data_IF_055564598365
#
_entry.id   IF_055564598365
#
_cell.length_a   1.000
_cell.length_b   1.000
_cell.length_c   1.000
_cell.angle_alpha   90.00
_cell.angle_beta   90.00
_cell.angle_gamma   90.00
#
_symmetry.space_group_name_H-M   'P 1'
#
loop_
_entity.id
_entity.type
_entity.pdbx_description
1 polymer ?
#
# COMPACT_ATOMS: atom_id res chain seq x y z
N UNK A 1 -1.78 -40.89 -17.64
CA UNK A 1 -0.56 -40.42 -16.92
C UNK A 1 0.08 -38.90 -17.61
N UNK A 2 -0.03 -38.70 -19.03
CA UNK A 2 0.25 -37.05 -19.62
C UNK A 2 -0.45 -36.51 -19.22
N UNK A 3 -2.10 -36.41 -19.15
CA UNK A 3 -3.19 -35.75 -19.42
C UNK A 3 -3.34 -35.45 -17.61
N UNK A 4 -2.54 -36.15 -17.17
CA UNK A 4 -2.31 -35.50 -15.68
C UNK A 4 -2.03 -34.39 -15.82
N UNK A 5 -0.33 -34.43 -15.90
CA UNK A 5 1.04 -33.40 -16.26
C UNK A 5 0.28 -31.69 -16.98
N UNK A 6 -0.40 -32.16 -18.01
CA UNK A 6 -0.91 -31.44 -18.84
C UNK A 6 -2.23 -30.59 -17.94
N UNK A 7 -3.10 -31.12 -17.11
CA UNK A 7 -3.84 -30.86 -15.94
C UNK A 7 -3.33 -29.74 -15.26
N UNK A 8 -2.11 -30.51 -14.39
CA UNK A 8 -1.45 -29.84 -13.27
C UNK A 8 -0.74 -28.71 -14.02
N UNK A 9 0.03 -28.67 -15.14
CA UNK A 9 0.72 -27.22 -15.28
C UNK A 9 -0.32 -26.00 -15.86
N UNK A 10 -1.66 -26.94 -16.42
CA UNK A 10 -2.92 -25.78 -16.93
C UNK A 10 -3.29 -24.98 -15.32
N UNK A 11 -3.56 -26.19 -14.44
CA UNK A 11 -4.01 -25.30 -12.92
C UNK A 11 -2.89 -24.52 -12.63
N UNK A 12 -1.26 -24.49 -12.54
CA UNK A 12 -0.43 -23.65 -12.01
C UNK A 12 -0.56 -22.69 -12.39
N UNK A 13 -0.88 -22.34 -14.16
CA UNK A 13 -0.33 -21.32 -14.69
C UNK A 13 -1.47 -20.38 -14.39
N UNK A 14 -3.02 -21.15 -14.36
CA UNK A 14 -4.48 -20.07 -13.94
C UNK A 14 -4.17 -19.43 -12.41
N UNK A 15 -3.62 -20.40 -11.64
CA UNK A 15 -3.81 -19.78 -10.28
C UNK A 15 -2.88 -19.16 -10.28
N UNK A 16 -1.09 -18.94 -10.65
CA UNK A 16 -0.57 -18.29 -10.38
C UNK A 16 -0.79 -16.77 -11.25
N UNK A 17 -1.57 -16.57 -12.39
CA UNK A 17 -1.90 -15.66 -12.94
C UNK A 17 -3.57 -14.95 -11.77
N UNK A 18 -4.45 -15.77 -11.56
CA UNK A 18 -5.40 -15.39 -10.54
C UNK A 18 -5.16 -14.83 -9.33
N UNK A 19 -4.18 -15.45 -8.55
CA UNK A 19 -3.49 -15.48 -7.20
C UNK A 19 -3.05 -13.77 -7.17
N UNK A 20 -2.02 -13.84 -7.76
CA UNK A 20 -1.48 -12.32 -8.51
C UNK A 20 -2.48 -10.96 -8.48
N UNK A 21 -3.66 -11.91 -9.56
CA UNK A 21 -4.31 -10.41 -10.02
C UNK A 21 -4.82 -9.85 -8.78
N UNK A 22 -5.68 -11.31 -7.87
CA UNK A 22 -6.91 -11.20 -6.62
C UNK A 22 -5.90 -10.42 -5.37
N UNK A 23 -4.26 -10.58 -5.45
CA UNK A 23 -3.69 -9.96 -4.36
C UNK A 23 -3.23 -8.38 -4.73
N UNK A 24 -3.33 -8.11 -5.90
CA UNK A 24 -3.34 -6.68 -6.37
C UNK A 24 -4.78 -5.67 -6.00
N UNK A 25 -5.81 -6.54 -6.60
CA UNK A 25 -7.08 -5.85 -6.36
C UNK A 25 -7.60 -6.04 -5.29
N UNK A 26 -7.54 -6.62 -4.62
CA UNK A 26 -7.84 -6.77 -3.00
C UNK A 26 -6.89 -5.32 -2.31
N UNK A 27 -5.42 -5.46 -2.43
CA UNK A 27 -4.32 -4.55 -1.97
C UNK A 27 -4.75 -2.76 -2.63
N UNK A 28 -5.71 -3.06 -3.44
CA UNK A 28 -6.21 -1.47 -3.86
C UNK A 28 -7.91 -1.47 -3.36
N UNK A 29 -8.07 -2.00 -2.40
CA UNK A 29 -9.65 -2.20 -1.68
C UNK A 29 -10.96 -2.92 -2.98
N UNK A 30 -10.38 -3.51 -3.72
CA UNK A 30 -11.85 -4.27 -4.58
C UNK A 30 -11.63 -5.67 -3.62
N UNK A 31 -13.27 -6.23 -4.45
CA UNK A 31 -13.14 -7.65 -3.43
C UNK A 31 -12.39 -8.61 -4.18
N UNK A 32 -12.08 -9.76 -3.69
CA UNK A 32 -11.65 -10.42 -4.24
C UNK A 32 -12.17 -11.55 -5.72
N UNK A 33 -12.34 -10.56 -6.82
CA UNK A 33 -12.64 -11.34 -7.70
C UNK A 33 -13.01 -13.12 -7.81
N UNK A 34 -14.30 -13.53 -7.60
CA UNK A 34 -14.00 -15.54 -8.08
C UNK A 34 -13.44 -15.58 -9.64
N UNK A 35 -12.92 -16.93 -9.96
CA UNK A 35 -12.59 -17.36 -11.04
C UNK A 35 -12.93 -16.54 -12.13
N UNK A 36 -14.28 -16.98 -11.89
CA UNK A 36 -15.17 -16.53 -13.26
C UNK A 36 -15.49 -14.71 -13.65
N UNK A 37 -14.88 -14.29 -12.97
CA UNK A 37 -15.44 -12.70 -13.23
C UNK A 37 -13.55 -11.88 -13.28
N UNK A 38 -12.37 -12.48 -12.89
CA UNK A 38 -11.34 -12.23 -12.67
C UNK A 38 -11.15 -11.41 -14.05
N UNK A 39 -11.20 -11.76 -15.67
CA UNK A 39 -10.75 -11.36 -16.47
C UNK A 39 -11.92 -9.96 -16.57
N UNK A 40 -13.01 -9.89 -16.22
CA UNK A 40 -13.46 -8.52 -16.41
C UNK A 40 -13.21 -7.72 -14.85
N UNK A 41 -12.63 -8.03 -14.47
CA UNK A 41 -11.89 -7.47 -12.69
C UNK A 41 -10.88 -6.59 -13.07
N UNK A 42 -9.75 -7.46 -13.99
CA UNK A 42 -8.56 -7.04 -14.37
C UNK A 42 -8.86 -6.16 -15.78
N UNK A 43 -10.10 -6.07 -16.19
CA UNK A 43 -10.15 -5.16 -17.38
C UNK A 43 -10.41 -4.09 -16.63
N UNK A 44 -11.74 -3.47 -15.78
CA UNK A 44 -12.22 -2.43 -15.31
C UNK A 44 -11.13 -1.86 -14.46
N UNK A 45 -10.73 -2.59 -13.34
CA UNK A 45 -9.54 -2.03 -12.36
C UNK A 45 -8.01 -1.82 -12.84
N UNK A 46 -8.13 -2.44 -13.42
CA UNK A 46 -6.49 -1.98 -13.75
C UNK A 46 -6.34 -2.19 -15.69
N UNK A 47 -6.58 -2.37 -16.41
CA UNK A 47 -6.40 -1.85 -17.43
C UNK A 47 -7.10 -0.31 -18.19
N UNK A 48 -8.47 -0.67 -17.59
CA UNK A 48 -9.21 0.61 -18.30
C UNK A 48 -8.97 1.72 -17.40
N UNK A 49 -8.18 1.65 -16.43
CA UNK A 49 -7.85 2.60 -15.19
C UNK A 49 -6.47 2.93 -15.76
N UNK A 50 -5.64 2.20 -16.45
CA UNK A 50 -4.22 2.64 -17.16
C UNK A 50 -2.89 2.05 -16.77
N UNK A 51 -3.44 0.82 -15.78
CA UNK A 51 -2.33 0.48 -14.68
C UNK A 51 -1.77 -0.54 -14.95
N UNK A 52 -2.46 -1.30 -16.24
CA UNK A 52 -1.96 -2.77 -16.75
C UNK A 52 -2.06 -2.66 -18.06
N UNK A 53 -1.31 -2.94 -19.20
CA UNK A 53 -1.10 -2.37 -20.61
C UNK A 53 -2.12 -4.01 -20.95
N UNK A 54 -3.41 -3.82 -21.93
CA UNK A 54 -4.10 -4.60 -22.55
C UNK A 54 -3.38 -6.02 -23.04
N UNK A 55 -2.14 -6.31 -23.28
CA UNK A 55 -1.71 -7.40 -24.08
C UNK A 55 -1.51 -8.72 -22.38
N UNK A 56 -1.52 -8.01 -21.58
CA UNK A 56 -1.67 -8.73 -20.15
C UNK A 56 -2.99 -9.40 -19.65
N UNK A 57 -3.77 -8.79 -20.11
CA UNK A 57 -5.02 -9.07 -20.09
C UNK A 57 -5.61 -10.20 -21.21
N UNK A 58 -5.14 -10.01 -21.91
CA UNK A 58 -5.28 -11.02 -23.54
C UNK A 58 -4.83 -12.29 -23.22
N UNK A 59 -3.35 -12.49 -22.25
CA UNK A 59 -2.08 -13.59 -21.99
C UNK A 59 -3.09 -14.01 -20.88
N UNK A 60 -4.04 -13.36 -19.67
CA UNK A 60 -5.08 -13.84 -18.77
C UNK A 60 -6.34 -15.03 -19.49
N UNK A 61 -7.13 -14.34 -20.52
CA UNK A 61 -7.81 -14.66 -21.50
C UNK A 61 -7.31 -15.99 -21.94
N UNK A 62 -6.00 -15.74 -22.31
CA UNK A 62 -5.41 -17.19 -23.14
C UNK A 62 -5.33 -18.03 -22.37
N UNK A 63 -5.33 -18.14 -21.40
CA UNK A 63 -4.17 -19.26 -19.76
C UNK A 63 -6.05 -19.40 -19.33
N UNK A 64 -6.89 -18.89 -19.02
CA UNK A 64 -8.55 -19.36 -18.37
C UNK A 64 -8.61 -20.01 -19.90
N UNK A 65 -8.90 -20.26 -20.57
CA UNK A 65 -9.42 -20.51 -21.97
C UNK A 65 -8.41 -21.71 -21.80
N UNK A 66 -7.16 -21.98 -21.77
CA UNK A 66 -6.48 -22.83 -21.57
C UNK A 66 -6.41 -23.93 -20.91
N UNK A 67 -6.74 -23.73 -19.59
CA UNK A 67 -7.03 -23.97 -18.56
C UNK A 67 -8.56 -25.11 -19.08
N UNK A 68 -9.98 -24.02 -18.61
CA UNK A 68 -11.02 -24.62 -19.25
C UNK A 68 -10.84 -25.43 -20.26
N UNK A 69 -10.09 -25.75 -21.91
CA UNK A 69 -9.65 -26.18 -22.71
C UNK A 69 -9.54 -27.84 -21.77
N UNK A 70 -7.85 -28.10 -21.25
CA UNK A 70 -7.47 -29.00 -20.89
C UNK A 70 -8.29 -29.75 -20.17
N UNK A 71 -9.37 -29.17 -18.54
CA UNK A 71 -10.33 -29.49 -18.16
C UNK A 71 -11.47 -30.56 -18.64
N UNK A 72 -11.98 -29.69 -19.74
CA UNK A 72 -13.22 -30.18 -20.99
C UNK A 72 -12.62 -31.22 -21.85
N UNK A 73 -10.79 -31.63 -21.55
CA UNK A 73 -10.49 -32.34 -22.41
C UNK A 73 -10.81 -32.60 -24.06
N UNK A 74 -10.56 -31.35 -24.20
CA UNK A 74 -10.71 -30.45 -25.28
C UNK A 74 -8.59 -30.28 -26.21
N UNK A 75 -8.15 -29.89 -25.08
CA UNK A 75 -6.87 -30.58 -25.36
C UNK A 75 -5.98 -31.50 -24.78
N UNK A 76 -5.99 -32.33 -25.41
CA UNK A 76 -5.59 -33.59 -25.14
C UNK A 76 -4.01 -33.75 -25.60
N UNK A 77 -3.31 -33.29 -26.57
CA UNK A 77 -1.79 -33.28 -26.29
C UNK A 77 -1.40 -31.25 -26.39
N UNK A 78 -0.62 -31.38 -26.26
CA UNK A 78 0.49 -29.97 -26.34
C UNK A 78 1.89 -30.11 -26.72
N UNK A 79 2.33 -29.30 -27.56
CA UNK A 79 3.56 -29.46 -27.80
C UNK A 79 4.85 -28.77 -26.52
N UNK A 80 5.72 -29.32 -26.52
CA UNK A 80 6.65 -28.52 -25.12
C UNK A 80 6.87 -27.28 -25.89
N UNK A 81 6.91 -26.56 -26.72
CA UNK A 81 7.12 -24.84 -27.32
C UNK A 81 5.68 -24.26 -27.18
N UNK A 82 5.20 -24.97 -27.19
CA UNK A 82 3.42 -24.18 -26.82
C UNK A 82 3.21 -24.48 -25.45
N UNK A 83 3.76 -25.03 -24.79
CA UNK A 83 3.44 -25.01 -23.30
C UNK A 83 4.57 -23.81 -22.36
N UNK A 84 6.00 -24.04 -23.05
CA UNK A 84 6.58 -22.93 -22.78
C UNK A 84 6.61 -21.66 -22.81
N UNK A 85 5.27 -21.37 -23.98
CA UNK A 85 4.69 -20.17 -24.48
C UNK A 85 3.75 -19.57 -22.81
N UNK A 86 3.03 -20.46 -23.20
CA UNK A 86 2.12 -20.42 -21.61
C UNK A 86 2.79 -19.85 -20.58
N UNK A 87 4.04 -20.61 -20.28
CA UNK A 87 5.20 -20.73 -18.60
C UNK A 87 5.80 -19.25 -18.68
N UNK A 88 6.11 -18.51 -20.01
CA UNK A 88 6.70 -17.56 -20.18
C UNK A 88 5.66 -16.34 -20.12
N UNK A 89 4.39 -16.43 -20.67
CA UNK A 89 3.29 -15.21 -20.33
C UNK A 89 2.87 -14.83 -19.00
N UNK A 90 2.99 -16.56 -18.60
CA UNK A 90 2.37 -16.54 -17.01
C UNK A 90 3.20 -15.90 -15.76
N UNK A 91 4.38 -16.40 -16.38
CA UNK A 91 5.80 -15.98 -15.67
C UNK A 91 6.26 -14.06 -15.57
N UNK A 92 5.81 -13.22 -16.74
CA UNK A 92 5.71 -11.85 -17.12
C UNK A 92 4.61 -11.53 -16.78
N UNK A 93 4.02 -12.07 -16.91
CA UNK A 93 1.95 -11.47 -16.12
C UNK A 93 2.48 -11.32 -14.47
N UNK A 94 2.93 -12.31 -13.66
CA UNK A 94 2.83 -12.72 -12.55
C UNK A 94 3.85 -11.67 -12.00
N UNK A 95 5.27 -11.46 -12.44
CA UNK A 95 6.08 -10.20 -12.22
C UNK A 95 5.73 -8.80 -12.40
N UNK A 96 4.53 -8.64 -13.40
CA UNK A 96 4.11 -7.32 -13.42
C UNK A 96 2.94 -6.89 -12.79
N UNK A 97 2.19 -8.21 -12.28
CA UNK A 97 1.34 -7.78 -11.14
C UNK A 97 1.81 -7.60 -9.84
N UNK A 98 2.57 -7.98 -9.04
CA UNK A 98 4.08 -7.90 -8.08
C UNK A 98 4.57 -6.66 -8.11
N UNK A 99 4.84 -6.09 -9.13
CA UNK A 99 5.68 -4.64 -9.71
C UNK A 99 4.25 -3.35 -9.51
N UNK A 100 3.41 -4.35 -9.74
CA UNK A 100 2.37 -2.70 -9.42
C UNK A 100 1.28 -3.18 -7.95
N UNK A 101 1.96 -3.99 -7.23
CA UNK A 101 1.55 -4.20 -6.07
C UNK A 101 2.70 -3.61 -5.02
N UNK A 102 4.14 -4.04 -5.32
CA UNK A 102 5.12 -3.08 -4.75
C UNK A 102 5.10 -1.74 -5.19
N UNK A 103 4.83 -0.69 -6.31
CA UNK A 103 4.53 0.56 -6.52
C UNK A 103 3.47 0.72 -5.69
N UNK A 104 2.26 0.17 -5.71
CA UNK A 104 0.98 0.64 -4.51
C UNK A 104 1.01 0.38 -3.22
N UNK A 105 2.25 -0.46 -3.17
CA UNK A 105 2.69 -0.31 -0.99
C UNK A 105 3.58 0.93 -0.84
N UNK A 106 4.27 0.83 -1.69
CA UNK A 106 5.30 2.46 -1.57
C UNK A 106 4.57 3.80 -1.46
N UNK A 107 2.98 3.80 -2.87
CA UNK A 107 2.83 5.26 -2.61
C UNK A 107 1.71 5.21 -1.07
N UNK A 108 1.20 3.84 -0.89
CA UNK A 108 0.03 3.97 0.38
C UNK A 108 1.00 4.19 1.47
N UNK A 109 1.88 3.78 1.54
CA UNK A 109 2.86 4.03 2.69
C UNK A 109 3.23 5.70 3.09
N UNK A 110 3.78 5.99 2.01
CA UNK A 110 4.17 7.06 1.29
C UNK A 110 2.99 8.20 2.30
N UNK A 111 2.06 8.41 1.99
CA UNK A 111 1.00 9.26 1.62
C UNK A 111 0.62 8.68 3.40
N UNK A 112 0.90 7.34 3.92
CA UNK A 112 0.41 7.49 5.38
C UNK A 112 1.11 8.05 6.18
N UNK A 113 2.92 7.79 5.91
CA UNK A 113 4.06 9.16 6.38
C UNK A 113 3.75 10.57 6.44
N UNK A 114 3.48 11.00 5.41
CA UNK A 114 3.14 12.71 5.04
C UNK A 114 2.01 12.33 6.02
N UNK A 115 0.79 11.98 6.36
CA UNK A 115 -0.28 12.25 6.66
C UNK A 115 -0.36 12.74 8.26
N UNK A 116 0.87 11.68 8.63
CA UNK A 116 0.95 11.16 10.25
C UNK A 116 2.12 12.53 10.63
N UNK A 117 3.27 13.03 9.63
CA UNK A 117 3.84 14.20 10.21
C UNK A 117 3.11 15.41 9.76
N UNK A 118 1.99 15.79 8.83
CA UNK A 118 1.40 16.77 8.90
C UNK A 118 -0.19 16.96 10.01
N UNK A 119 -0.79 15.95 10.83
CA UNK A 119 -1.81 15.68 11.47
C UNK A 119 -0.94 16.33 13.02
N UNK A 120 0.18 15.78 12.97
CA UNK A 120 0.69 15.90 14.25
C UNK A 120 1.37 17.24 14.68
N UNK A 121 2.05 17.97 13.60
CA UNK A 121 2.10 19.01 12.96
C UNK A 121 0.76 19.96 13.43
N UNK A 122 0.15 19.95 12.53
CA UNK A 122 -1.08 20.60 12.88
C UNK A 122 -1.92 20.97 14.22
N UNK A 123 -1.74 19.53 15.05
CA UNK A 123 -2.59 19.18 16.66
C UNK A 123 -1.59 20.44 16.70
N UNK A 124 -0.23 19.99 17.50
CA UNK A 124 0.65 20.99 18.00
C UNK A 124 0.68 22.24 17.53
N UNK A 125 0.49 22.92 16.33
CA UNK A 125 0.47 24.42 16.19
C UNK A 125 -0.92 24.93 16.81
N UNK A 126 -2.32 23.86 16.45
CA UNK A 126 -3.70 24.54 17.34
C UNK A 126 -3.42 24.36 18.65
N UNK A 127 -2.76 24.05 19.34
CA UNK A 127 -2.22 23.87 21.21
C UNK A 127 -1.47 24.93 21.12
N UNK A 128 -0.95 25.49 20.20
CA UNK A 128 0.49 26.57 20.70
C UNK A 128 -0.69 27.79 20.43
N UNK A 129 -1.14 27.60 19.40
CA UNK A 129 -2.26 28.51 19.27
C UNK A 129 -2.96 28.94 20.16
N UNK A 130 -3.82 28.07 20.80
CA UNK A 130 -4.89 27.99 21.89
C UNK A 130 -4.38 28.77 23.16
N UNK A 131 -2.80 28.60 23.37
CA UNK A 131 -2.07 29.18 24.40
C UNK A 131 -1.60 30.72 24.08
N UNK A 132 -1.52 30.88 23.13
CA UNK A 132 -1.15 32.02 22.61
C UNK A 132 0.86 31.84 22.40
N UNK A 133 1.75 30.75 22.31
CA UNK A 133 2.44 30.77 21.97
C UNK A 133 2.84 30.39 20.80
N UNK A 134 2.07 30.22 19.67
CA UNK A 134 2.26 29.95 18.21
C UNK A 134 3.87 30.69 17.63
N UNK A 135 5.25 30.36 18.04
CA UNK A 135 6.17 30.95 16.89
C UNK A 135 5.95 32.06 15.67
N UNK A 136 6.30 33.12 15.46
CA UNK A 136 6.03 33.64 14.00
C UNK A 136 7.04 32.73 12.94
N UNK A 137 8.30 32.30 13.26
CA UNK A 137 9.21 31.18 11.85
C UNK A 137 8.79 29.83 12.77
N UNK A 138 8.19 29.16 11.67
CA UNK A 138 7.98 27.47 11.70
C UNK A 138 9.49 26.85 12.04
N UNK A 139 10.83 27.57 11.60
CA UNK A 139 11.50 27.06 12.13
C UNK A 139 11.76 26.69 13.99
N UNK A 140 10.95 27.88 14.26
CA UNK A 140 11.39 27.63 15.58
C UNK A 140 10.36 26.43 16.76
N UNK A 141 9.15 26.10 15.43
CA UNK A 141 8.31 25.12 16.30
C UNK A 141 8.84 24.20 17.25
N UNK A 142 9.78 23.62 16.91
CA UNK A 142 9.93 22.39 17.48
C UNK A 142 10.52 22.86 19.06
N UNK A 143 11.37 23.89 18.95
CA UNK A 143 11.25 24.57 20.09
C UNK A 143 10.03 24.95 20.76
N UNK A 144 9.44 25.81 20.53
CA UNK A 144 8.24 25.81 21.00
C UNK A 144 6.93 25.01 21.71
N UNK A 145 6.92 23.84 20.86
CA UNK A 145 6.65 22.52 20.82
C UNK A 145 7.21 21.82 22.93
N UNK A 146 8.84 21.64 22.62
CA UNK A 146 9.31 21.52 23.42
C UNK A 146 9.15 22.58 25.12
N UNK A 147 9.24 23.45 24.97
CA UNK A 147 8.88 24.44 25.86
C UNK A 147 7.48 24.92 26.43
N UNK A 148 6.64 25.20 25.78
CA UNK A 148 5.21 25.27 25.95
C UNK A 148 4.21 24.08 25.98
N UNK A 149 4.44 22.90 25.13
CA UNK A 149 3.47 21.99 25.03
C UNK A 149 4.10 21.09 25.85
N UNK A 150 5.56 20.80 26.55
CA UNK A 150 5.71 19.56 27.19
C UNK A 150 6.54 20.29 28.51
N UNK A 151 7.22 21.45 28.56
CA UNK A 151 7.64 21.78 29.91
C UNK A 151 6.30 22.73 30.65
N UNK A 152 5.76 23.73 30.00
CA UNK A 152 4.57 24.22 30.55
C UNK A 152 2.92 23.58 30.47
N UNK A 153 2.53 22.79 29.54
CA UNK A 153 1.05 22.14 29.94
C UNK A 153 1.32 20.56 30.04
N UNK A 154 2.55 19.96 30.67
CA UNK A 154 2.77 18.75 30.89
C UNK A 154 2.40 17.53 29.93
N UNK A 155 2.19 18.02 28.67
CA UNK A 155 2.58 17.25 27.49
C UNK A 155 3.38 15.78 27.73
N UNK A 156 3.36 14.64 27.36
CA UNK A 156 4.33 13.12 27.79
C UNK A 156 5.57 13.40 26.90
N UNK A 157 6.93 14.04 27.84
CA UNK A 157 7.84 14.28 27.20
C UNK A 157 8.27 12.87 25.58
N UNK A 158 7.46 12.02 26.10
CA UNK A 158 8.15 10.79 24.99
C UNK A 158 7.52 11.67 23.57
N UNK A 159 6.73 12.60 23.33
CA UNK A 159 6.64 12.95 21.97
C UNK A 159 7.73 13.49 21.55
N UNK A 160 8.87 14.12 22.10
CA UNK A 160 9.80 14.81 21.23
C UNK A 160 10.41 13.93 20.82
N UNK A 161 10.59 12.74 20.87
CA UNK A 161 11.14 11.28 20.39
C UNK A 161 9.86 10.69 19.16
N UNK A 162 8.35 11.13 19.51
CA UNK A 162 7.69 10.76 18.31
C UNK A 162 8.02 11.72 17.60
N UNK A 163 7.92 13.03 17.96
CA UNK A 163 7.90 14.15 16.47
C UNK A 163 9.71 13.91 15.66
N UNK A 164 10.27 13.82 16.39
CA UNK A 164 11.98 13.46 15.82
C UNK A 164 11.77 12.07 14.56
N UNK A 165 11.07 11.19 14.85
CA UNK A 165 11.11 10.16 14.44
C UNK A 165 10.16 10.46 13.14
N UNK A 166 8.32 10.85 13.20
CA UNK A 166 8.24 11.50 12.02
C UNK A 166 8.95 12.44 11.15
N UNK A 167 9.22 13.03 11.54
CA UNK A 167 10.08 14.16 10.78
C UNK A 167 11.12 13.69 10.39
N UNK A 168 12.05 12.59 10.54
CA UNK A 168 12.85 11.56 9.60
C UNK A 168 12.39 10.69 8.55
N UNK A 169 11.26 10.23 9.10
CA UNK A 169 10.44 9.35 8.47
C UNK A 169 9.80 10.23 6.99
N UNK A 170 9.53 11.90 7.17
CA UNK A 170 8.54 12.32 6.54
C UNK A 170 9.95 13.12 5.35
N UNK A 171 11.30 13.12 6.08
CA UNK A 171 12.46 13.44 5.05
C UNK A 171 12.89 12.41 4.00
N UNK A 172 12.84 11.03 5.12
CA UNK A 172 13.16 10.20 3.72
C UNK A 172 12.20 9.58 2.88
N UNK A 173 10.87 10.20 3.04
CA UNK A 173 10.25 10.09 1.73
C UNK A 173 10.53 11.09 0.45
N UNK A 174 10.98 12.32 1.02
CA UNK A 174 11.45 13.54 0.38
C UNK A 174 13.01 13.09 -0.50
N UNK A 175 13.86 12.49 0.20
CA UNK A 175 15.06 11.69 -0.25
C UNK A 175 14.17 10.47 -1.76
N UNK A 176 13.27 9.98 -1.58
CA UNK A 176 12.43 8.67 -2.24
C UNK A 176 13.32 7.53 -1.65
N UNK A 177 13.36 7.82 0.10
CA UNK A 177 14.03 6.31 0.50
C UNK A 177 12.93 5.62 1.37
N UNK A 178 11.49 6.06 1.30
CA UNK A 178 11.08 5.38 2.08
C UNK A 178 11.03 3.78 2.21
N UNK A 179 11.44 3.12 1.08
CA UNK A 179 11.90 1.70 1.49
C UNK A 179 12.40 1.26 2.67
N UNK A 180 13.13 1.96 2.97
CA UNK A 180 14.63 1.87 4.37
C UNK A 180 13.37 2.02 5.91
N UNK A 181 12.18 2.98 5.68
CA UNK A 181 11.39 2.67 6.57
C UNK A 181 10.90 0.80 7.16
N UNK A 182 10.85 1.01 8.20
CA UNK A 182 9.64 -0.74 8.02
C UNK A 182 8.17 -0.18 8.27
N UNK A 183 7.57 -1.29 8.04
CA UNK A 183 5.94 -1.18 8.10
C UNK A 183 5.23 -0.78 9.10
N UNK A 184 6.26 -2.22 10.28
CA UNK A 184 6.14 -1.80 11.61
C UNK A 184 5.83 -0.36 12.23
N UNK A 185 7.22 0.32 12.21
CA UNK A 185 7.82 1.69 12.52
C UNK A 185 6.03 2.69 12.01
N UNK A 186 6.47 2.54 10.96
CA UNK A 186 5.08 3.93 10.23
C UNK A 186 3.36 3.33 11.33
N UNK A 187 3.41 2.17 11.45
CA UNK A 187 1.69 1.68 12.09
C UNK A 187 1.96 1.82 13.58
N UNK A 188 3.21 2.15 14.40
CA UNK A 188 3.83 2.28 15.25
C UNK A 188 3.32 4.15 15.91
N UNK A 189 4.23 4.73 14.87
CA UNK A 189 4.23 6.05 14.92
C UNK A 189 2.58 6.79 14.93
N UNK A 190 2.12 6.05 13.98
CA UNK A 190 0.70 6.37 13.24
C UNK A 190 -0.45 6.29 14.84
N UNK A 191 -0.15 5.05 15.84
CA UNK A 191 -1.05 5.45 16.92
C UNK A 191 -0.47 6.36 17.80
N UNK A 192 1.03 6.52 18.03
CA UNK A 192 1.26 8.25 18.86
C UNK A 192 0.78 9.36 18.52
N UNK A 193 0.66 9.08 17.62
CA UNK A 193 0.07 10.48 16.01
C UNK A 193 -1.03 10.82 17.26
N UNK A 194 -1.91 9.56 16.69
CA UNK A 194 -3.50 9.61 17.43
C UNK A 194 -3.38 10.11 18.71
N UNK A 195 -2.51 9.27 19.70
CA UNK A 195 -2.90 9.65 21.01
C UNK A 195 -2.17 10.93 21.02
N UNK A 196 -1.03 11.44 20.40
CA UNK A 196 -0.89 13.35 20.49
C UNK A 196 -1.67 14.11 19.94
N UNK A 197 -2.75 13.68 19.19
CA UNK A 197 -3.68 14.72 18.46
C UNK A 197 -4.59 14.78 19.34
N UNK A 198 -5.30 13.63 20.04
CA UNK A 198 -6.19 13.38 21.26
C UNK A 198 -5.75 14.37 22.35
N UNK A 199 -4.41 14.06 22.90
CA UNK A 199 -3.92 14.97 24.31
C UNK A 199 -3.86 16.82 23.50
N UNK A 200 -3.85 17.03 22.41
CA UNK A 200 -3.95 18.18 22.17
C UNK A 200 -5.16 18.72 21.97
N UNK A 201 -6.14 18.29 21.44
CA UNK A 201 -7.90 18.35 21.69
C UNK A 201 -8.11 18.54 22.94
N UNK A 202 -7.92 17.60 23.91
CA UNK A 202 -7.67 17.79 24.73
C UNK A 202 -7.35 19.02 25.95
N UNK A 203 -6.59 19.31 25.76
CA UNK A 203 -5.82 20.32 25.87
C UNK A 203 -6.43 22.20 25.64
N UNK A 204 -6.50 21.77 24.15
CA UNK A 204 -7.71 22.82 23.17
C UNK A 204 -8.80 23.39 24.00
N UNK A 205 -9.51 22.03 24.27
CA UNK A 205 -10.32 22.29 24.77
C UNK A 205 -10.34 22.40 26.67
N UNK A 206 -9.82 22.11 27.22
CA UNK A 206 -9.44 23.31 28.55
C UNK A 206 -8.86 24.36 28.21
N UNK A 207 -8.23 24.63 27.48
CA UNK A 207 -8.31 26.41 27.38
C UNK A 207 -9.23 27.03 27.13
N UNK A 208 -9.97 26.59 26.64
CA UNK A 208 -11.60 27.74 26.01
C UNK A 208 -12.10 27.65 26.75
N UNK A 209 -12.12 27.02 28.39
CA UNK A 209 -13.34 27.33 29.02
C UNK A 209 -12.99 27.40 30.13
#
# INVERSE_FOLDING_TARGET
MESVKLYAVAEDLYYAMLNSSQALLMFLGKNAPIPKEIVRAVREYLVDEGLLPERYLKWLEEVVKFRKDVEHKRVKRITGKQLDEYISKAKLYVRRMEQLLERARREKKTKQIIRNYEVMVKAAIAALKAMDKLPPDPKDLPKAIREHLIKEAGVNPFYEEVLREVATMRKLVDEKRVNEIPERDVELMREYVRRFVREMAELVEKLKK
#
